data_IF_977505150994
#
_entry.id   IF_977505150994
#
_cell.length_a   1.000
_cell.length_b   1.000
_cell.length_c   1.000
_cell.angle_alpha   90.00
_cell.angle_beta   90.00
_cell.angle_gamma   90.00
#
_symmetry.space_group_name_H-M   'P 1'
#
loop_
_entity.id
_entity.type
_entity.pdbx_description
1 polymer ?
#
# COMPACT_ATOMS: atom_id res chain seq x y z
N UNK A 1 -10.73 5.31 -19.92
CA UNK A 1 -11.51 5.11 -18.90
C UNK A 1 -11.34 6.65 -17.97
N UNK A 2 -11.95 6.15 -17.09
CA UNK A 2 -11.88 7.88 -16.19
C UNK A 2 -10.56 8.12 -15.32
N UNK A 3 -10.19 8.94 -15.32
CA UNK A 3 -8.60 9.66 -15.06
C UNK A 3 -8.60 9.29 -13.55
N UNK A 4 -7.51 8.60 -13.11
CA UNK A 4 -7.41 8.54 -11.74
C UNK A 4 -7.36 9.26 -10.89
N UNK A 5 -7.61 10.19 -11.03
CA UNK A 5 -7.68 11.60 -9.80
C UNK A 5 -9.17 11.39 -10.10
N UNK A 6 -10.20 11.47 -10.64
CA UNK A 6 -11.38 11.08 -10.30
C UNK A 6 -11.93 10.03 -9.79
N UNK A 7 -11.19 9.11 -9.73
CA UNK A 7 -11.11 7.38 -9.28
C UNK A 7 -10.96 7.53 -8.21
N UNK A 8 -9.60 7.82 -7.61
CA UNK A 8 -9.40 8.10 -6.05
C UNK A 8 -10.23 9.54 -5.34
N UNK A 9 -10.54 10.31 -6.03
CA UNK A 9 -11.07 11.59 -5.13
C UNK A 9 -12.75 11.21 -4.99
N UNK A 10 -13.20 10.62 -6.16
CA UNK A 10 -14.68 9.84 -5.83
C UNK A 10 -14.79 8.95 -4.87
N UNK A 11 -13.47 7.37 -4.71
CA UNK A 11 -13.46 7.39 -3.32
C UNK A 11 -13.35 7.99 -2.35
N UNK A 12 -12.26 8.77 -2.03
CA UNK A 12 -12.23 9.35 -0.68
C UNK A 12 -13.47 9.90 -0.91
N UNK A 13 -14.13 10.81 -1.38
CA UNK A 13 -15.69 11.05 -1.01
C UNK A 13 -16.89 10.75 -0.22
N UNK A 14 -16.55 8.89 -0.91
CA UNK A 14 -17.61 8.44 -0.52
C UNK A 14 -17.21 7.51 1.02
N UNK A 15 -15.82 7.35 0.99
CA UNK A 15 -15.88 7.08 2.53
C UNK A 15 -15.52 7.40 3.37
N UNK A 16 -16.77 9.07 3.31
CA UNK A 16 -17.17 10.09 4.16
C UNK A 16 -17.97 9.31 5.12
N UNK A 17 -18.83 8.79 4.53
CA UNK A 17 -19.74 7.85 4.79
C UNK A 17 -19.48 6.35 4.98
N UNK A 18 -19.78 5.95 6.50
CA UNK A 18 -19.43 5.27 7.07
C UNK A 18 -20.46 3.50 6.74
N UNK A 19 -21.68 4.21 5.91
CA UNK A 19 -22.46 3.46 5.57
C UNK A 19 -22.36 2.74 4.00
N UNK A 20 -21.48 3.70 3.47
CA UNK A 20 -21.39 3.42 1.79
C UNK A 20 -20.76 1.98 1.37
N UNK A 21 -21.22 1.15 0.98
CA UNK A 21 -20.20 0.08 0.44
C UNK A 21 -19.74 0.71 -1.13
N UNK A 22 -18.79 0.36 -0.72
CA UNK A 22 -17.87 0.26 -2.21
C UNK A 22 -18.05 -1.08 -3.39
N UNK A 23 -18.14 -1.00 -4.64
CA UNK A 23 -18.64 -1.41 -5.35
C UNK A 23 -17.36 -1.59 -6.63
N UNK A 24 -17.07 -2.78 -7.24
CA UNK A 24 -16.28 -3.17 -8.78
C UNK A 24 -14.96 -2.61 -8.73
N UNK A 25 -14.54 -2.43 -7.24
CA UNK A 25 -13.05 -2.26 -6.33
C UNK A 25 -11.92 -2.97 -7.23
N UNK A 26 -12.30 -3.95 -7.72
CA UNK A 26 -11.00 -4.84 -8.61
C UNK A 26 -10.90 -3.93 -10.38
N UNK A 27 -11.79 -3.51 -10.91
CA UNK A 27 -12.27 -3.10 -11.97
C UNK A 27 -11.45 -1.98 -12.09
N UNK A 28 -10.72 -1.19 -11.02
CA UNK A 28 -10.21 -0.38 -10.97
C UNK A 28 -8.33 -0.77 -11.46
N UNK A 29 -8.23 -1.67 -10.62
CA UNK A 29 -6.83 -2.66 -11.58
C UNK A 29 -6.89 -3.30 -12.99
N UNK A 30 -7.84 -2.50 -13.96
CA UNK A 30 -7.78 -2.59 -15.46
C UNK A 30 -7.78 -1.64 -16.20
N UNK A 31 -7.70 -0.33 -15.16
CA UNK A 31 -7.32 1.16 -15.59
C UNK A 31 -5.87 0.96 -15.89
N UNK A 32 -5.38 1.43 -17.47
CA UNK A 32 -3.90 1.28 -17.11
C UNK A 32 -3.31 2.71 -17.35
N UNK A 33 -3.94 3.59 -16.67
CA UNK A 33 -3.61 5.42 -16.46
C UNK A 33 -2.91 5.17 -14.74
N UNK A 34 -3.99 4.45 -13.82
CA UNK A 34 -3.07 4.18 -12.57
C UNK A 34 -2.35 3.13 -12.45
N UNK A 35 -1.86 2.37 -13.43
CA UNK A 35 -0.64 1.55 -13.49
C UNK A 35 0.08 2.91 -13.83
N UNK A 36 0.29 3.77 -14.69
CA UNK A 36 1.00 4.51 -15.21
C UNK A 36 1.91 5.13 -14.00
N UNK A 37 0.27 5.93 -13.17
CA UNK A 37 0.36 6.61 -12.05
C UNK A 37 1.39 6.12 -10.60
N UNK A 38 1.07 4.99 -10.49
CA UNK A 38 1.91 3.54 -10.10
C UNK A 38 3.43 3.81 -10.24
N UNK A 39 3.80 3.63 -11.79
CA UNK A 39 4.89 3.71 -11.92
C UNK A 39 6.17 4.87 -11.80
N UNK A 40 5.28 6.04 -11.57
CA UNK A 40 5.41 7.26 -11.38
C UNK A 40 6.07 7.41 -10.49
N UNK A 41 5.13 7.11 -9.11
CA UNK A 41 5.83 6.95 -7.91
C UNK A 41 6.20 6.34 -7.11
N UNK A 42 6.85 4.98 -7.76
CA UNK A 42 7.40 4.05 -7.73
C UNK A 42 9.11 4.20 -8.18
N UNK A 43 8.71 4.74 -9.47
CA UNK A 43 9.86 4.85 -9.82
C UNK A 43 11.49 6.10 -9.54
N UNK A 44 11.11 7.02 -9.00
CA UNK A 44 12.22 7.66 -8.45
C UNK A 44 12.35 7.05 -6.91
N UNK A 45 12.08 6.09 -6.14
CA UNK A 45 12.70 5.43 -5.18
C UNK A 45 14.14 4.08 -5.26
N UNK A 46 14.44 4.84 -4.18
CA UNK A 46 15.51 3.95 -3.72
C UNK A 46 15.26 2.13 -3.98
N UNK A 47 15.81 1.71 -4.42
CA UNK A 47 15.95 0.42 -4.06
C UNK A 47 14.86 -0.40 -5.64
N UNK A 48 14.74 0.58 -6.19
CA UNK A 48 13.99 0.37 -7.67
C UNK A 48 14.84 -0.66 -8.69
N UNK A 49 15.77 -0.42 -8.52
CA UNK A 49 16.94 -1.16 -9.60
C UNK A 49 17.28 -2.55 -8.62
N UNK A 50 16.76 -2.87 -7.65
CA UNK A 50 17.23 -4.43 -7.03
C UNK A 50 16.28 -5.06 -7.57
N UNK A 51 16.98 -6.16 -8.23
CA UNK A 51 16.08 -7.37 -8.97
C UNK A 51 15.68 -8.14 -8.39
N UNK A 52 14.26 -8.31 -8.33
CA UNK A 52 13.16 -9.28 -8.04
C UNK A 52 13.34 -10.91 -7.99
N UNK A 53 12.88 -11.98 -7.55
CA UNK A 53 13.07 -13.18 -8.06
C UNK A 53 12.93 -13.91 -9.11
N UNK A 54 12.29 -12.69 -10.05
CA UNK A 54 12.31 -13.15 -11.96
C UNK A 54 13.86 -12.51 -12.48
N UNK A 55 14.53 -11.45 -11.60
CA UNK A 55 15.86 -11.06 -12.27
C UNK A 55 15.55 -9.56 -12.69
N UNK A 56 14.03 -8.92 -12.76
CA UNK A 56 13.62 -7.99 -14.14
C UNK A 56 13.94 -6.74 -12.59
N UNK A 57 14.12 -5.33 -13.23
CA UNK A 57 14.36 -4.21 -12.22
C UNK A 57 13.02 -3.53 -13.16
N UNK A 58 12.91 -1.98 -12.85
CA UNK A 58 12.12 -1.08 -12.90
C UNK A 58 12.38 -0.67 -14.85
N UNK A 59 13.24 -0.92 -15.13
CA UNK A 59 14.26 -0.44 -16.69
C UNK A 59 13.21 -1.64 -17.96
N UNK A 60 12.69 -2.24 -17.19
CA UNK A 60 12.19 -3.38 -17.86
C UNK A 60 10.83 -3.11 -18.34
N UNK A 61 10.23 -1.44 -17.95
CA UNK A 61 9.05 -1.07 -18.30
C UNK A 61 8.51 -0.35 -18.97
N UNK A 62 7.33 -1.54 -19.61
CA UNK A 62 6.96 -1.09 -21.19
C UNK A 62 5.47 -0.93 -21.62
N UNK A 63 4.88 -0.20 -22.17
CA UNK A 63 3.07 -0.22 -22.53
C UNK A 63 2.37 -1.63 -22.61
N UNK A 64 3.31 -2.60 -23.30
CA UNK A 64 3.19 -3.73 -23.48
C UNK A 64 2.94 -4.81 -22.21
N UNK A 65 3.70 -4.51 -21.47
CA UNK A 65 4.20 -5.06 -20.21
C UNK A 65 2.66 -4.91 -19.16
N UNK A 66 2.61 -3.43 -19.03
CA UNK A 66 1.19 -3.11 -18.76
C UNK A 66 -0.25 -3.99 -18.91
N UNK A 67 -0.29 -4.32 -20.38
CA UNK A 67 -1.67 -4.20 -20.86
C UNK A 67 -1.43 -5.81 -20.63
N UNK A 68 -0.55 -6.79 -20.77
CA UNK A 68 0.23 -8.25 -20.37
C UNK A 68 -0.79 -8.16 -18.55
N UNK A 69 -0.20 -7.54 -18.54
CA UNK A 69 -0.24 -7.45 -17.19
C UNK A 69 -2.04 -7.28 -16.66
N UNK A 70 -2.63 -6.05 -17.07
CA UNK A 70 -4.09 -6.11 -16.77
C UNK A 70 -4.50 -7.25 -17.47
N UNK A 71 -4.77 -7.69 -18.63
CA UNK A 71 -4.96 -9.11 -19.13
C UNK A 71 -5.27 -9.92 -18.41
N UNK A 72 -3.69 -10.28 -17.62
CA UNK A 72 -3.99 -11.52 -16.49
C UNK A 72 -4.89 -11.16 -14.78
N UNK A 73 -5.15 -10.08 -15.04
CA UNK A 73 -5.97 -9.27 -14.09
C UNK A 73 -7.40 -9.73 -14.38
N UNK A 74 -7.32 -9.10 -15.69
CA UNK A 74 -9.41 -9.58 -15.98
C UNK A 74 -9.62 -11.04 -15.86
N UNK A 75 -8.55 -11.70 -16.64
CA UNK A 75 -9.10 -13.64 -16.46
C UNK A 75 -8.32 -14.13 -15.06
N UNK A 76 -8.42 -13.32 -14.22
CA UNK A 76 -7.75 -13.73 -12.94
C UNK A 76 -6.69 -14.91 -13.17
N UNK A 77 -5.92 -14.98 -13.75
CA UNK A 77 -4.71 -15.50 -13.83
C UNK A 77 -3.99 -15.55 -13.23
N UNK A 78 -3.85 -13.97 -12.97
CA UNK A 78 -2.69 -13.40 -12.30
C UNK A 78 -2.16 -14.48 -10.64
N UNK A 79 -1.28 -14.56 -10.62
CA UNK A 79 -0.24 -15.37 -9.29
C UNK A 79 1.11 -14.59 -9.20
N UNK A 80 0.84 -13.50 -7.56
CA UNK A 80 2.16 -13.09 -7.23
C UNK A 80 3.50 -13.88 -7.53
N UNK A 81 4.50 -13.27 -7.62
CA UNK A 81 5.59 -14.62 -7.86
C UNK A 81 6.12 -13.89 -6.30
N UNK A 82 7.27 -15.26 -5.61
CA UNK A 82 8.10 -15.29 -4.62
C UNK A 82 8.58 -14.29 -4.29
N UNK A 83 8.89 -13.29 -3.09
CA UNK A 83 9.22 -12.21 -3.18
C UNK A 83 11.08 -12.94 -2.21
N UNK A 84 12.28 -12.27 -3.05
CA UNK A 84 13.57 -12.47 -2.70
C UNK A 84 13.58 -12.17 -1.43
N UNK A 85 14.49 -12.84 -0.43
CA UNK A 85 14.90 -12.14 0.86
C UNK A 85 16.19 -11.99 0.78
N UNK A 86 16.48 -10.88 1.16
CA UNK A 86 17.50 -10.33 1.44
C UNK A 86 17.79 -9.82 3.04
N UNK A 87 18.62 -9.82 3.82
CA UNK A 87 19.27 -9.42 5.01
C UNK A 87 20.18 -8.10 4.92
N UNK A 88 19.44 -6.84 5.48
CA UNK A 88 20.14 -5.86 5.89
C UNK A 88 20.73 -5.91 7.45
N UNK A 89 21.77 -5.13 7.78
CA UNK A 89 22.40 -5.29 8.77
C UNK A 89 21.41 -3.94 9.54
N UNK A 90 21.59 -4.34 10.48
CA UNK A 90 21.23 -3.25 11.98
C UNK A 90 22.24 -2.92 12.72
N UNK A 91 22.37 -1.63 12.98
CA UNK A 91 23.25 -0.76 14.13
C UNK A 91 23.57 -1.94 15.24
N UNK A 92 22.86 -3.04 15.48
CA UNK A 92 23.17 -4.03 16.84
C UNK A 92 24.02 -4.98 16.37
N UNK A 93 24.33 -4.76 14.85
CA UNK A 93 24.92 -6.46 14.42
C UNK A 93 24.09 -6.93 13.81
N UNK A 94 22.93 -7.19 14.20
CA UNK A 94 21.59 -8.26 13.92
C UNK A 94 21.42 -8.03 12.42
N UNK A 95 21.21 -8.70 11.68
CA UNK A 95 20.17 -8.78 10.38
C UNK A 95 18.67 -8.90 10.43
N UNK A 96 18.06 -8.04 9.68
CA UNK A 96 16.59 -8.12 9.70
C UNK A 96 16.47 -8.85 8.25
N UNK A 97 15.70 -9.75 7.69
CA UNK A 97 15.12 -9.99 6.49
C UNK A 97 14.27 -8.83 5.66
N UNK A 98 14.53 -8.64 4.53
CA UNK A 98 13.51 -7.82 3.60
C UNK A 98 13.07 -8.85 2.48
N UNK A 99 11.84 -8.50 2.44
CA UNK A 99 10.98 -9.32 1.13
C UNK A 99 11.41 -8.54 -0.33
N UNK A 100 11.70 -8.23 -1.22
CA UNK A 100 12.02 -7.69 -2.58
C UNK A 100 10.91 -8.33 -3.04
N UNK A 101 10.00 -7.76 -3.98
CA UNK A 101 8.88 -8.38 -4.65
C UNK A 101 9.29 -8.04 -6.48
N UNK A 102 8.42 -8.52 -6.72
CA UNK A 102 9.04 -8.65 -8.69
C UNK A 102 8.26 -7.65 -8.68
N UNK A 103 9.17 -6.71 -10.07
CA UNK A 103 8.42 -5.84 -10.34
C UNK A 103 6.97 -5.62 -10.47
N UNK A 104 6.33 -6.51 -11.41
CA UNK A 104 4.76 -6.68 -11.45
C UNK A 104 4.52 -6.18 -10.25
N UNK A 105 4.87 -7.02 -9.08
CA UNK A 105 3.93 -7.23 -7.73
C UNK A 105 4.05 -5.70 -7.20
N UNK A 106 4.86 -4.94 -7.25
CA UNK A 106 5.58 -4.13 -6.86
C UNK A 106 4.25 -2.74 -7.51
N UNK A 107 4.47 -2.94 -8.82
CA UNK A 107 3.07 -1.87 -9.00
C UNK A 107 1.49 -2.44 -9.20
N UNK A 108 1.35 -3.49 -9.42
CA UNK A 108 -0.15 -4.08 -8.53
C UNK A 108 -0.16 -3.33 -6.99
N UNK A 109 1.08 -3.73 -6.33
CA UNK A 109 0.32 -3.22 -4.62
C UNK A 109 0.91 -2.14 -4.42
N UNK A 110 1.52 -1.01 -5.60
CA UNK A 110 1.17 0.32 -5.60
C UNK A 110 -0.29 0.67 -6.60
N UNK A 111 -0.74 0.00 -7.11
CA UNK A 111 -2.03 0.49 -7.78
C UNK A 111 -3.44 0.00 -6.28
N UNK A 112 -2.93 -1.02 -5.47
CA UNK A 112 -4.02 -1.55 -4.44
C UNK A 112 -3.67 -0.40 -3.72
N UNK A 113 -2.62 -0.07 -3.06
CA UNK A 113 -2.23 0.99 -1.82
C UNK A 113 -2.86 2.39 -2.45
N UNK A 114 -2.74 2.64 -3.74
CA UNK A 114 -3.70 4.08 -4.04
C UNK A 114 -5.11 4.09 -3.46
N UNK A 115 -5.65 2.44 -3.82
CA UNK A 115 -7.31 2.21 -4.15
C UNK A 115 -7.38 2.33 -2.52
N UNK A 116 -6.70 1.87 -2.03
CA UNK A 116 -6.90 1.77 -0.14
C UNK A 116 -7.01 2.85 1.03
N UNK A 117 -5.43 3.75 0.25
CA UNK A 117 -5.20 4.83 0.84
C UNK A 117 -5.98 5.98 0.65
N UNK A 118 -7.07 5.87 -0.43
CA UNK A 118 -8.02 6.88 -0.91
C UNK A 118 -9.54 6.80 -0.44
N UNK A 119 -9.77 5.49 0.07
CA UNK A 119 -10.78 5.07 0.82
C UNK A 119 -10.74 5.36 2.49
N UNK A 120 -9.21 5.02 2.98
CA UNK A 120 -9.20 5.02 4.78
C UNK A 120 -8.74 5.77 5.38
N UNK A 121 -7.98 6.73 4.04
CA UNK A 121 -6.72 7.78 4.81
C UNK A 121 -7.63 9.03 5.79
N UNK A 122 -8.82 9.00 5.26
CA UNK A 122 -9.44 10.27 5.67
C UNK A 122 -10.62 9.33 7.13
N UNK A 123 -10.40 8.26 7.40
CA UNK A 123 -11.12 7.26 8.57
C UNK A 123 -9.66 7.44 9.73
N UNK A 124 -8.51 7.97 9.61
CA UNK A 124 -7.81 7.23 10.64
C UNK A 124 -7.65 8.11 11.29
N UNK A 125 -7.55 7.71 13.13
CA UNK A 125 -7.15 8.66 13.98
C UNK A 125 -6.28 9.63 13.48
N UNK A 126 -6.69 10.89 13.98
CA UNK A 126 -5.78 12.01 14.16
C UNK A 126 -4.05 11.88 14.78
N UNK A 127 -4.16 10.72 15.59
CA UNK A 127 -3.33 10.85 16.25
C UNK A 127 -2.26 9.86 15.93
N UNK A 128 -2.44 9.34 14.61
CA UNK A 128 -1.91 8.13 13.44
C UNK A 128 -0.87 9.27 12.70
N UNK A 129 0.47 8.82 12.56
CA UNK A 129 1.24 9.63 12.39
C UNK A 129 1.99 8.10 10.97
N UNK A 130 2.41 7.49 11.11
CA UNK A 130 2.96 6.50 10.48
C UNK A 130 2.76 6.56 9.36
N UNK A 131 3.59 6.25 8.32
CA UNK A 131 2.89 5.90 6.76
C UNK A 131 2.02 6.39 5.80
N UNK A 132 1.44 7.58 6.60
CA UNK A 132 0.47 8.78 5.80
C UNK A 132 1.07 9.74 5.60
N UNK A 133 0.09 10.01 4.25
CA UNK A 133 0.35 11.34 3.42
C UNK A 133 -0.18 12.76 4.16
N UNK A 134 1.40 13.47 3.63
CA UNK A 134 1.58 14.38 5.05
C UNK A 134 1.89 14.94 6.15
N UNK A 135 2.14 13.18 7.01
CA UNK A 135 2.74 12.92 8.02
C UNK A 135 4.04 12.36 8.55
N UNK A 136 4.52 12.73 9.18
CA UNK A 136 6.08 12.28 9.81
C UNK A 136 6.53 12.12 10.89
N UNK A 137 7.10 11.75 11.67
CA UNK A 137 8.06 11.64 12.73
C UNK A 137 7.76 13.27 12.71
N UNK A 138 8.51 14.21 12.36
CA UNK A 138 8.13 15.27 13.12
C UNK A 138 6.77 16.01 13.58
N UNK A 139 5.74 15.84 12.12
CA UNK A 139 4.51 16.07 13.06
C UNK A 139 3.80 15.19 14.32
N UNK A 140 4.50 14.04 14.34
CA UNK A 140 4.04 13.19 15.93
C UNK A 140 4.88 13.75 17.13
N UNK A 141 5.86 14.30 16.84
CA UNK A 141 6.43 15.03 17.62
C UNK A 141 6.06 16.52 17.96
N UNK A 142 5.47 17.21 17.19
CA UNK A 142 5.08 18.15 17.27
C UNK A 142 3.69 18.49 18.06
N UNK A 143 3.04 17.18 17.78
CA UNK A 143 1.99 16.55 18.57
C UNK A 143 1.59 16.41 20.25
N UNK A 144 3.03 15.88 20.48
CA UNK A 144 3.01 14.77 21.63
C UNK A 144 3.63 16.43 22.54
N UNK A 145 4.69 17.68 21.64
CA UNK A 145 4.83 18.45 22.42
C UNK A 145 3.41 19.33 22.67
N UNK A 146 2.88 19.44 22.08
CA UNK A 146 1.47 20.19 22.08
C UNK A 146 0.26 19.83 23.11
N UNK A 147 -0.09 18.79 22.84
CA UNK A 147 -0.58 17.76 23.38
C UNK A 147 -0.38 16.70 24.94
N UNK A 148 0.41 16.47 25.29
CA UNK A 148 1.28 16.40 26.32
C UNK A 148 2.10 16.74 27.17
N UNK A 149 1.47 17.89 27.21
CA UNK A 149 1.85 19.07 28.55
C UNK A 149 1.25 18.67 29.92
N UNK A 150 1.95 18.38 30.94
CA UNK A 150 1.97 18.20 31.75
C UNK A 150 1.43 16.43 32.35
N UNK A 151 1.87 15.51 31.61
CA UNK A 151 1.67 14.13 31.70
C UNK A 151 2.86 13.55 32.50
N UNK A 152 2.74 13.15 33.60
CA UNK A 152 3.41 12.64 34.16
C UNK A 152 3.57 10.93 34.14
N UNK A 153 3.18 10.68 33.26
CA UNK A 153 3.25 8.85 33.49
C UNK A 153 2.99 8.95 31.52
N UNK A 154 4.18 8.00 30.99
CA UNK A 154 4.38 7.52 29.78
C UNK A 154 4.33 5.75 29.32
N UNK A 155 3.17 5.46 28.60
CA UNK A 155 2.91 4.30 28.33
C UNK A 155 3.44 3.48 26.80
N UNK A 156 4.70 3.26 26.87
CA UNK A 156 5.23 2.81 25.62
C UNK A 156 4.68 1.08 25.23
N UNK A 157 4.00 0.67 24.20
CA UNK A 157 3.63 0.09 23.38
C UNK A 157 3.91 -0.67 22.12
N UNK A 158 4.47 -1.60 21.50
CA UNK A 158 4.88 -2.07 20.49
C UNK A 158 4.11 -3.61 20.03
N UNK A 159 3.82 -3.81 19.06
CA UNK A 159 3.16 -5.19 18.13
C UNK A 159 4.26 -5.86 18.00
N UNK A 160 4.72 -6.84 18.94
CA UNK A 160 5.95 -7.57 18.13
C UNK A 160 5.80 -8.39 17.05
N UNK A 161 6.14 -8.32 16.07
CA UNK A 161 6.08 -9.37 15.07
C UNK A 161 4.62 -9.11 13.89
N UNK A 162 4.27 -7.55 14.04
CA UNK A 162 3.30 -7.38 13.63
C UNK A 162 2.91 -7.66 12.05
N UNK A 163 3.67 -7.82 10.92
CA UNK A 163 3.10 -8.19 9.81
C UNK A 163 3.50 -9.96 9.52
N UNK A 164 4.17 -10.45 10.77
CA UNK A 164 4.66 -12.23 10.54
C UNK A 164 3.16 -12.75 11.23
N UNK A 165 2.23 -12.18 11.86
CA UNK A 165 0.95 -12.67 13.25
C UNK A 165 0.02 -12.44 12.36
N UNK A 166 -0.12 -11.44 11.52
CA UNK A 166 -1.38 -11.21 10.77
C UNK A 166 -2.81 -12.20 10.20
N UNK A 167 -3.64 -12.13 10.83
CA UNK A 167 -4.46 -13.65 10.54
C UNK A 167 -5.22 -12.85 9.48
N UNK A 168 -4.71 -13.52 7.82
CA UNK A 168 -5.26 -13.08 6.95
C UNK A 168 -6.87 -13.10 6.60
N UNK A 169 -7.66 -14.14 7.07
CA UNK A 169 -8.90 -14.42 6.94
C UNK A 169 -9.82 -12.94 7.80
N UNK A 170 -9.40 -12.48 9.22
CA UNK A 170 -9.85 -11.55 9.69
C UNK A 170 -9.31 -9.96 9.10
N UNK A 171 -7.81 -10.08 8.59
CA UNK A 171 -7.97 -9.12 7.56
C UNK A 171 -8.82 -8.60 6.09
N UNK A 172 -8.94 -10.04 4.93
CA UNK A 172 -10.23 -10.02 4.14
C UNK A 172 -11.24 -9.66 4.81
N UNK A 173 -11.65 -10.02 5.91
CA UNK A 173 -13.26 -9.94 6.67
C UNK A 173 -13.52 -8.53 6.52
N UNK A 174 -12.30 -7.70 6.98
CA UNK A 174 -12.19 -6.41 7.31
C UNK A 174 -12.99 -5.41 5.93
N UNK A 175 -11.78 -5.86 4.85
CA UNK A 175 -11.20 -5.81 3.28
C UNK A 175 -13.41 -5.82 3.33
N UNK A 176 -13.43 -6.80 3.17
CA UNK A 176 -14.86 -7.33 2.83
C UNK A 176 -16.07 -6.45 3.15
N UNK A 177 -16.15 -6.01 4.55
CA UNK A 177 -16.99 -5.33 5.14
C UNK A 177 -17.24 -3.85 4.64
N UNK A 178 -16.29 -3.28 4.17
CA UNK A 178 -16.54 -2.13 3.15
C UNK A 178 -16.82 -2.22 1.78
N UNK A 179 -16.62 -3.17 0.98
CA UNK A 179 -17.38 -3.50 0.16
C UNK A 179 -18.32 -4.48 -0.50
N UNK A 180 -18.78 -4.44 -1.33
CA UNK A 180 -19.90 -5.60 -1.71
C UNK A 180 -19.25 -6.76 -2.59
N UNK A 181 -18.14 -6.42 -3.33
CA UNK A 181 -17.41 -7.34 -4.49
C UNK A 181 -15.62 -8.22 -3.88
N UNK A 182 -15.95 -9.45 -4.10
CA UNK A 182 -14.76 -9.83 -3.73
C UNK A 182 -13.74 -8.75 -4.49
N UNK A 183 -12.40 -8.55 -3.00
CA UNK A 183 -11.04 -7.87 -3.83
C UNK A 183 -10.12 -9.10 -3.87
#
# INVERSE_FOLDING_TARGET
MRSPERVLNSLSEHSKDASYKFERLYRILFNEEMFYVAYQRIYAKEGNMTKGSDGQTIDNMSLKRIEKLIDTLKDETYQPQPSKRVYIPKKNGKKRPLGVPTFNDKLIQEVVRMVLEAIYEGNFEYTSHGFRPNRSCHTALTHIQKEFNGAKWFVEGDIKGFFDNINHDVLINILLAVSYTHL
#
